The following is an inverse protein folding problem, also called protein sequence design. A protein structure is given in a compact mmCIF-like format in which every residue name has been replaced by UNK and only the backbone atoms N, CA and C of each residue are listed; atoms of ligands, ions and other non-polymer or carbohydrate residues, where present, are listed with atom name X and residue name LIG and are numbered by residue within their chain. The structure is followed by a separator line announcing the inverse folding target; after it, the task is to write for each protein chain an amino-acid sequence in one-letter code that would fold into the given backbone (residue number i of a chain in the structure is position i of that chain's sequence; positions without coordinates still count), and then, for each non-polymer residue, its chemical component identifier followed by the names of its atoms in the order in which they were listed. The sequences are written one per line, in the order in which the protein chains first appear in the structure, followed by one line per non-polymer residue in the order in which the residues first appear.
data_IF_757492753577
#
_entry.id   IF_757492753577
#
_cell.length_a   1.000
_cell.length_b   1.000
_cell.length_c   1.000
_cell.angle_alpha   90.00
_cell.angle_beta   90.00
_cell.angle_gamma   90.00
#
_symmetry.space_group_name_H-M   'P 1'
#
loop_
_entity.id
_entity.type
_entity.pdbx_description
1 polymer ?
#
# COMPACT_ATOMS: atom_id res chain seq x y z
N UNK A 1 -52.12 23.79 19.52
CA UNK A 1 -50.76 24.01 18.82
C UNK A 1 -49.20 23.30 19.65
N UNK A 2 -49.61 21.85 20.01
CA UNK A 2 -48.64 20.71 20.82
C UNK A 2 -48.09 19.71 20.28
N UNK A 3 -48.71 19.48 18.97
CA UNK A 3 -48.19 18.26 17.91
C UNK A 3 -47.37 18.66 16.87
N UNK A 4 -46.77 19.78 16.75
CA UNK A 4 -45.75 20.37 16.06
C UNK A 4 -44.22 20.07 16.27
N UNK A 5 -43.87 20.10 17.22
CA UNK A 5 -42.91 19.97 17.60
C UNK A 5 -42.05 18.56 17.95
N UNK A 6 -43.12 17.61 18.00
CA UNK A 6 -42.77 16.30 18.17
C UNK A 6 -42.42 15.37 17.04
N UNK A 7 -42.70 16.42 15.60
CA UNK A 7 -42.23 15.88 14.59
C UNK A 7 -40.81 16.52 13.85
N UNK A 8 -40.43 17.87 14.79
CA UNK A 8 -39.31 18.31 14.28
C UNK A 8 -38.00 17.56 15.36
N UNK A 9 -38.22 17.28 16.41
CA UNK A 9 -37.41 16.85 17.44
C UNK A 9 -37.33 15.04 16.58
N UNK A 10 -37.79 14.33 16.04
CA UNK A 10 -37.51 13.05 15.21
C UNK A 10 -36.62 13.32 14.06
N UNK A 11 -36.69 14.58 13.17
CA UNK A 11 -36.04 14.57 12.27
C UNK A 11 -34.43 15.32 12.47
N UNK A 12 -34.58 15.67 13.46
CA UNK A 12 -33.15 16.59 14.15
C UNK A 12 -32.24 15.68 14.71
N UNK A 13 -33.14 14.38 15.33
CA UNK A 13 -32.38 12.74 15.73
C UNK A 13 -31.80 12.05 14.68
N UNK A 14 -32.75 11.89 13.95
CA UNK A 14 -31.88 11.21 12.49
C UNK A 14 -30.38 11.90 11.60
N UNK A 15 -31.04 13.43 11.66
CA UNK A 15 -29.97 13.84 11.49
C UNK A 15 -28.65 14.01 12.45
N UNK A 16 -28.88 13.99 13.27
CA UNK A 16 -27.86 14.39 14.08
C UNK A 16 -26.80 11.98 13.96
N UNK A 17 -27.90 11.42 13.63
CA UNK A 17 -27.17 10.31 13.40
C UNK A 17 -27.01 9.98 12.45
N UNK A 18 -26.75 10.32 11.31
CA UNK A 18 -26.18 10.40 9.66
C UNK A 18 -24.75 11.29 10.00
N UNK A 19 -24.52 12.12 11.07
CA UNK A 19 -23.34 12.93 11.07
C UNK A 19 -22.24 12.27 11.64
N UNK A 20 -22.77 11.12 12.54
CA UNK A 20 -21.82 10.19 13.35
C UNK A 20 -20.97 9.03 11.92
N UNK A 21 -21.38 9.10 10.89
CA UNK A 21 -21.49 7.68 10.27
C UNK A 21 -20.25 8.69 8.64
N UNK A 22 -19.64 9.64 9.31
CA UNK A 22 -18.26 10.51 8.48
C UNK A 22 -17.28 9.64 8.43
N UNK A 23 -16.71 8.32 8.20
CA UNK A 23 -15.37 7.99 8.06
C UNK A 23 -14.77 9.08 8.33
N UNK A 24 -13.86 9.73 9.44
CA UNK A 24 -12.97 10.41 9.12
C UNK A 24 -11.64 10.48 8.27
N UNK A 25 -12.25 10.85 7.04
CA UNK A 25 -10.90 10.91 5.93
C UNK A 25 -9.84 11.26 6.03
N UNK A 26 -8.26 10.93 6.04
CA UNK A 26 -7.21 12.05 5.93
C UNK A 26 -6.67 12.29 6.81
N UNK A 27 -6.10 10.96 8.00
CA UNK A 27 -4.83 11.42 8.05
C UNK A 27 -3.61 10.09 7.72
N UNK A 28 -3.33 10.37 6.82
CA UNK A 28 -2.23 9.40 6.52
C UNK A 28 -1.36 9.11 7.49
N UNK A 29 -1.67 8.04 8.68
CA UNK A 29 -1.08 6.99 9.06
C UNK A 29 0.27 7.36 8.09
N UNK A 30 1.61 7.65 8.23
CA UNK A 30 2.25 7.48 7.88
C UNK A 30 3.34 6.48 8.21
N UNK A 31 3.30 5.53 6.96
CA UNK A 31 4.17 4.18 7.04
C UNK A 31 4.83 3.71 7.48
N UNK A 32 5.30 3.79 8.80
CA UNK A 32 6.28 3.17 9.30
C UNK A 32 7.34 2.18 8.54
N UNK A 33 8.48 2.33 8.63
CA UNK A 33 9.82 1.79 7.83
C UNK A 33 9.68 0.57 8.61
N UNK A 34 9.80 0.50 9.87
CA UNK A 34 9.83 -1.25 10.59
C UNK A 34 8.77 -1.81 10.09
N UNK A 35 7.63 -1.42 10.07
CA UNK A 35 6.26 -2.48 9.00
C UNK A 35 6.75 -2.75 7.75
N UNK A 36 7.03 -2.03 7.11
CA UNK A 36 7.23 -2.09 5.76
C UNK A 36 8.83 -3.32 5.67
N UNK A 37 9.56 -3.35 6.52
CA UNK A 37 10.78 -3.81 7.03
C UNK A 37 10.10 -5.43 7.02
N UNK A 38 8.97 -5.32 7.80
CA UNK A 38 8.50 -6.53 8.80
C UNK A 38 7.53 -7.34 7.70
N UNK A 39 6.71 -6.78 7.19
CA UNK A 39 6.16 -7.41 5.72
C UNK A 39 6.95 -7.50 4.80
N UNK A 40 8.08 -7.22 4.39
CA UNK A 40 9.14 -7.58 3.39
C UNK A 40 9.35 -8.90 3.63
N UNK A 41 10.10 -9.00 4.91
CA UNK A 41 10.54 -10.19 5.26
C UNK A 41 9.63 -11.48 5.32
N UNK A 42 8.16 -11.04 6.07
CA UNK A 42 7.72 -12.16 6.16
C UNK A 42 7.11 -12.42 4.70
N UNK A 43 7.24 -11.95 3.39
CA UNK A 43 6.55 -11.75 2.23
C UNK A 43 7.43 -12.91 1.61
N UNK A 44 9.49 -12.62 1.85
CA UNK A 44 10.35 -13.39 1.37
C UNK A 44 10.47 -14.77 2.34
N UNK A 45 9.94 -14.55 3.42
CA UNK A 45 10.06 -15.93 4.07
C UNK A 45 9.21 -17.20 3.57
N UNK A 46 8.00 -16.82 3.50
CA UNK A 46 6.54 -17.09 2.69
C UNK A 46 6.72 -17.68 1.32
N UNK A 47 7.61 -16.99 0.16
CA UNK A 47 7.93 -17.34 -1.18
C UNK A 47 9.43 -18.26 -0.70
N UNK A 48 9.94 -18.39 -0.01
CA UNK A 48 10.95 -18.92 0.20
C UNK A 48 12.43 -18.26 -0.12
N UNK A 49 12.24 -16.85 -0.44
CA UNK A 49 13.20 -15.58 -1.13
C UNK A 49 14.18 -15.10 -0.40
N UNK A 50 13.67 -15.77 1.05
CA UNK A 50 14.61 -15.11 2.40
C UNK A 50 16.07 -14.88 1.92
N UNK A 51 16.57 -16.11 1.31
CA UNK A 51 18.08 -16.34 1.08
C UNK A 51 18.61 -15.90 0.08
N UNK A 52 18.00 -15.38 -0.53
CA UNK A 52 18.41 -14.46 -2.14
C UNK A 52 19.04 -14.08 -1.82
N UNK A 53 20.19 -13.50 -1.52
CA UNK A 53 21.30 -12.63 -1.75
C UNK A 53 21.10 -11.32 -2.89
N UNK A 54 20.33 -11.98 -3.88
CA UNK A 54 20.66 -11.28 -5.27
C UNK A 54 19.20 -10.38 -5.17
N UNK A 55 18.61 -10.32 -4.44
CA UNK A 55 17.15 -10.09 -5.15
C UNK A 55 17.28 -7.94 -4.90
N UNK A 56 16.24 -7.68 -5.05
CA UNK A 56 15.60 -5.88 -4.87
C UNK A 56 16.34 -6.01 -3.59
N UNK A 57 17.35 -4.21 -3.52
CA UNK A 57 17.84 -4.26 -2.43
C UNK A 57 16.55 -3.50 -1.01
N UNK A 58 17.07 -3.63 -0.20
CA UNK A 58 15.66 -4.26 1.30
C UNK A 58 15.36 -2.62 1.03
N UNK A 59 16.13 -1.43 0.83
CA UNK A 59 15.66 -0.27 1.23
C UNK A 59 14.63 0.38 -0.24
N UNK A 60 14.82 -0.16 -1.14
CA UNK A 60 14.40 0.11 -2.45
C UNK A 60 12.95 -0.64 -2.49
N UNK A 61 12.78 -1.42 -2.18
CA UNK A 61 11.87 -2.12 -1.72
C UNK A 61 10.74 -1.62 -0.40
N UNK A 62 11.68 -1.31 0.75
CA UNK A 62 10.79 -0.35 1.49
C UNK A 62 10.21 0.50 1.08
N UNK A 63 11.34 1.89 0.09
CA UNK A 63 10.71 2.53 -0.65
C UNK A 63 9.29 2.57 -1.54
N UNK A 64 9.45 1.77 -2.05
CA UNK A 64 8.36 0.71 -2.67
C UNK A 64 7.14 0.93 -2.08
N UNK A 65 6.75 -0.14 -1.11
CA UNK A 65 6.31 -0.81 0.21
C UNK A 65 5.30 0.72 0.84
N UNK A 66 6.24 1.65 1.33
CA UNK A 66 5.35 3.22 1.90
C UNK A 66 4.77 3.96 0.70
N UNK A 67 5.41 3.72 -0.91
CA UNK A 67 4.53 4.46 -1.69
C UNK A 67 3.40 3.76 -2.17
N UNK A 68 3.26 2.37 -2.39
CA UNK A 68 2.08 2.02 -2.96
C UNK A 68 1.13 1.23 -2.15
N UNK A 69 1.65 0.70 -1.21
CA UNK A 69 0.60 -0.26 0.34
C UNK A 69 -0.11 0.33 1.22
N UNK A 70 -1.15 0.46 1.36
CA UNK A 70 -2.05 0.90 2.85
C UNK A 70 -1.28 0.55 3.96
N UNK A 71 -1.59 1.28 5.08
CA UNK A 71 -0.94 0.18 6.41
C UNK A 71 -1.76 -0.96 6.93
N UNK A 72 -3.46 -1.43 6.57
CA UNK A 72 -4.38 -2.38 6.53
C UNK A 72 -3.32 -3.54 5.83
N UNK A 73 -2.85 -2.95 4.58
CA UNK A 73 -2.31 -3.91 3.11
C UNK A 73 -1.16 -4.50 4.20
N UNK A 74 -0.06 -3.70 4.92
CA UNK A 74 1.04 -4.12 5.03
C UNK A 74 1.26 -4.57 6.65
N UNK A 75 0.29 -4.22 6.97
CA UNK A 75 -0.18 -5.13 8.62
C UNK A 75 -0.52 -6.73 8.33
N UNK A 76 -1.59 -6.95 7.15
CA UNK A 76 -2.15 -7.92 6.66
C UNK A 76 -0.53 -8.76 6.14
N UNK A 77 0.28 -8.33 5.27
CA UNK A 77 1.20 -9.08 5.12
C UNK A 77 2.22 -9.24 5.96
N UNK A 78 2.65 -8.87 6.95
CA UNK A 78 3.75 -8.94 8.00
C UNK A 78 2.81 -9.33 8.60
N UNK A 79 1.67 -10.25 8.97
CA UNK A 79 0.90 -11.08 10.17
C UNK A 79 0.91 -12.35 9.33
N UNK A 80 0.39 -12.62 8.09
CA UNK A 80 -0.02 -13.73 7.36
C UNK A 80 0.88 -14.76 7.53
N UNK A 81 0.34 -16.21 7.31
CA UNK A 81 1.55 -17.22 7.91
C UNK A 81 1.44 -18.25 6.70
N UNK A 82 0.58 -18.17 5.86
CA UNK A 82 0.46 -19.06 4.53
C UNK A 82 0.68 -18.12 3.23
N UNK A 83 0.89 -18.89 2.58
CA UNK A 83 0.41 -18.31 1.06
C UNK A 83 -0.64 -17.68 0.55
N UNK A 84 -1.78 -18.52 0.81
CA UNK A 84 -3.01 -17.54 0.61
C UNK A 84 -3.51 -16.92 1.67
N UNK A 85 -3.09 -16.82 2.83
CA UNK A 85 -3.41 -15.27 3.51
C UNK A 85 -3.06 -14.30 3.11
N UNK A 86 -1.67 -14.43 2.47
CA UNK A 86 -0.87 -13.25 1.83
C UNK A 86 -1.34 -13.07 0.56
N UNK A 87 -1.93 -13.99 0.02
CA UNK A 87 -2.78 -13.64 -1.48
C UNK A 87 -3.96 -12.22 -1.24
N UNK A 88 -4.48 -13.28 -0.25
CA UNK A 88 -5.71 -12.23 0.46
C UNK A 88 -5.48 -10.81 1.03
N UNK A 89 -3.82 -10.69 1.30
CA UNK A 89 -4.09 -9.09 1.54
C UNK A 89 -3.64 -7.74 0.69
N UNK A 90 -4.73 -7.23 -0.19
CA UNK A 90 -4.78 -6.71 -0.93
C UNK A 90 -4.04 -5.79 -1.50
N UNK A 91 -2.75 -6.40 -2.03
CA UNK A 91 -1.50 -5.42 -1.97
C UNK A 91 -0.94 -6.35 -3.54
N UNK A 92 -1.38 -6.69 -4.38
CA UNK A 92 -1.33 -7.37 -5.67
C UNK A 92 0.00 -6.51 -6.12
N UNK A 93 0.07 -5.62 -6.39
CA UNK A 93 0.91 -4.30 -7.39
C UNK A 93 2.43 -4.34 -6.26
N UNK A 94 1.93 -4.52 -5.01
CA UNK A 94 3.79 -4.44 -4.30
C UNK A 94 3.68 -6.55 -4.47
N UNK A 95 2.90 -6.96 -4.32
CA UNK A 95 3.63 -8.48 -4.49
C UNK A 95 3.73 -8.92 -5.54
N UNK A 96 3.84 -8.28 -6.33
CA UNK A 96 3.69 -8.39 -8.48
C UNK A 96 5.32 -7.41 -8.59
N UNK A 97 5.79 -6.40 -7.84
CA UNK A 97 7.01 -5.72 -7.83
C UNK A 97 8.09 -6.76 -7.08
N UNK A 98 7.63 -7.64 -6.32
CA UNK A 98 8.27 -8.97 -5.30
C UNK A 98 8.27 -9.74 -5.64
N UNK A 99 7.20 -10.38 -6.42
CA UNK A 99 7.69 -11.38 -7.41
C UNK A 99 8.46 -11.50 -8.22
N UNK A 100 9.03 -10.80 -9.33
CA UNK A 100 9.84 -10.46 -10.09
C UNK A 100 9.51 -10.43 -11.39
N UNK A 101 8.39 -10.62 -11.29
CA UNK A 101 7.67 -10.91 -13.18
C UNK A 101 6.87 -9.55 -13.58
N UNK A 102 7.73 -8.12 -13.30
CA UNK A 102 7.70 -6.99 -13.58
C UNK A 102 8.55 -7.03 -15.14
N UNK A 103 7.87 -7.15 -16.28
CA UNK A 103 8.71 -6.90 -17.64
C UNK A 103 10.00 -5.99 -17.35
N UNK A 104 11.02 -6.19 -17.36
CA UNK A 104 12.20 -4.73 -17.77
C UNK A 104 11.82 -4.24 -19.19
N UNK A 105 10.89 -3.50 -19.40
CA UNK A 105 10.65 -2.78 -20.44
C UNK A 105 10.94 -1.54 -19.96
N UNK A 106 11.81 -0.53 -19.21
CA UNK A 106 12.62 0.36 -18.87
C UNK A 106 14.28 0.17 -19.17
N UNK A 107 14.74 -0.08 -19.85
CA UNK A 107 15.94 -0.45 -21.05
C UNK A 107 15.97 1.33 -20.81
N UNK A 108 17.17 1.54 -20.22
CA UNK A 108 17.44 3.11 -20.13
C UNK A 108 17.68 3.25 -21.54
N UNK A 109 16.86 3.88 -22.19
CA UNK A 109 17.50 4.85 -23.66
C UNK A 109 19.28 5.49 -23.65
N UNK A 110 20.40 4.58 -23.96
CA UNK A 110 21.42 4.95 -24.23
C UNK A 110 20.55 6.56 -25.38
N UNK A 111 20.26 7.80 -24.86
CA UNK A 111 20.08 8.90 -25.79
C UNK A 111 22.12 9.02 -25.64
N UNK A 112 23.00 8.26 -26.53
CA UNK A 112 23.99 8.55 -27.55
C UNK A 112 23.78 9.83 -28.02
N UNK A 113 24.08 10.93 -27.68
CA UNK A 113 23.85 12.41 -28.10
C UNK A 113 25.86 12.71 -28.54
N UNK A 114 25.47 12.09 -29.58
CA UNK A 114 26.59 11.96 -30.70
C UNK A 114 27.38 13.41 -30.26
N UNK A 115 29.00 13.50 -30.27
CA UNK A 115 30.02 14.72 -30.46
C UNK A 115 29.84 14.53 -32.29
N UNK A 116 29.63 16.22 -32.37
CA UNK A 116 30.18 16.11 -33.66
C UNK A 116 31.02 17.71 -33.17
N UNK A 117 32.27 17.40 -33.35
CA UNK A 117 33.02 18.56 -33.23
C UNK A 117 32.82 18.51 -35.14
N UNK A 118 32.46 20.17 -35.52
CA UNK A 118 33.19 20.77 -37.25
C UNK A 118 33.13 22.45 -36.94
N UNK A 119 34.24 22.92 -37.08
CA UNK A 119 34.88 24.14 -37.86
C UNK A 119 34.54 25.51 -37.15
#
# INVERSE_FOLDING_TARGET
MRNRYLKSLRLFAIAALALLLLPLGGCETKLKEEDCRRAIANVRTLYGTANMQQGIQPEAAVRSCRGSASAETVECMANAKTMEELDNCKGDEFLEAMRGDAPQDNQPEADEGAASADE
#
